data_IF_592730766585
#
_entry.id   IF_592730766585
#
_cell.length_a   1.000
_cell.length_b   1.000
_cell.length_c   1.000
_cell.angle_alpha   90.00
_cell.angle_beta   90.00
_cell.angle_gamma   90.00
#
_symmetry.space_group_name_H-M   'P 1'
#
loop_
_entity.id
_entity.type
_entity.pdbx_description
1 polymer ?
#
# COMPACT_ATOMS: atom_id res chain seq x y z
N UNK A 1 1.24 14.94 -3.32
CA UNK A 1 2.64 15.06 -2.12
C UNK A 1 3.46 16.40 -1.80
N UNK A 2 4.21 16.95 -0.87
CA UNK A 2 4.81 17.99 -0.86
C UNK A 2 6.32 17.26 -0.35
N UNK A 3 7.40 18.12 -0.13
CA UNK A 3 8.36 17.83 0.33
C UNK A 3 8.69 17.15 1.79
N UNK A 4 7.74 18.04 2.69
CA UNK A 4 7.88 17.61 4.23
C UNK A 4 6.65 16.43 3.84
N UNK A 5 5.98 16.08 3.30
CA UNK A 5 5.39 14.65 3.44
C UNK A 5 6.00 13.56 2.77
N UNK A 6 7.08 13.77 1.91
CA UNK A 6 8.12 12.74 1.56
C UNK A 6 8.98 12.39 2.73
N UNK A 7 9.08 13.66 3.31
CA UNK A 7 10.54 13.55 4.74
C UNK A 7 9.69 12.29 5.69
N UNK A 8 8.11 12.84 5.99
CA UNK A 8 7.35 11.73 6.94
C UNK A 8 7.62 10.50 6.43
N UNK A 9 7.15 10.48 5.65
CA UNK A 9 7.05 8.69 4.74
C UNK A 9 8.19 7.82 4.88
N UNK A 10 8.99 8.81 4.70
CA UNK A 10 10.57 8.26 4.24
C UNK A 10 11.18 8.12 6.12
N UNK A 11 10.81 8.94 7.04
CA UNK A 11 11.74 8.64 8.77
C UNK A 11 10.52 7.63 9.42
N UNK A 12 8.85 7.97 9.10
CA UNK A 12 8.43 6.93 9.63
C UNK A 12 8.44 5.86 8.94
N UNK A 13 8.70 4.81 7.56
CA UNK A 13 8.78 3.86 7.12
C UNK A 13 10.10 3.12 7.56
N UNK A 14 11.41 4.22 8.06
CA UNK A 14 12.42 3.69 8.32
C UNK A 14 12.47 2.73 9.95
N UNK A 15 11.63 3.51 10.80
CA UNK A 15 10.98 3.13 11.81
C UNK A 15 10.51 1.97 12.11
N UNK A 16 9.14 2.07 11.03
CA UNK A 16 8.35 0.77 10.97
C UNK A 16 9.10 -0.16 10.71
N UNK A 17 9.92 -0.49 9.67
CA UNK A 17 10.43 -1.57 9.19
C UNK A 17 12.28 -2.02 9.93
N UNK A 18 12.02 -1.24 10.61
CA UNK A 18 13.26 -2.17 11.34
C UNK A 18 12.61 -2.45 12.61
N UNK A 19 11.42 -2.66 12.76
CA UNK A 19 10.78 -3.30 13.59
C UNK A 19 10.83 -4.67 13.56
N UNK A 20 10.07 -5.62 14.56
CA UNK A 20 10.53 -6.59 14.37
C UNK A 20 9.46 -7.94 13.95
N UNK A 21 7.93 -6.83 14.06
CA UNK A 21 6.91 -7.41 13.24
C UNK A 21 6.78 -7.38 11.65
N UNK A 22 6.44 -8.32 10.97
CA UNK A 22 6.14 -7.62 9.51
C UNK A 22 5.43 -6.85 9.18
N UNK A 23 5.35 -5.60 8.85
CA UNK A 23 4.03 -4.94 8.03
C UNK A 23 3.10 -5.78 7.36
N UNK A 24 3.57 -6.92 6.18
CA UNK A 24 2.94 -7.16 5.19
C UNK A 24 1.88 -8.63 6.36
N UNK A 25 2.47 -9.44 6.89
CA UNK A 25 1.98 -9.74 8.11
C UNK A 25 0.62 -9.16 8.84
N UNK A 26 1.10 -7.72 9.70
CA UNK A 26 -0.32 -7.55 10.19
C UNK A 26 -1.01 -6.80 9.56
N UNK A 27 -0.66 -6.43 7.89
CA UNK A 27 -1.59 -6.07 6.89
C UNK A 27 -2.70 -7.65 6.21
N UNK A 28 -1.92 -8.23 6.24
CA UNK A 28 -3.10 -9.70 5.67
C UNK A 28 -3.64 -10.06 6.74
N UNK A 29 -3.13 -10.23 8.20
CA UNK A 29 -4.15 -10.31 8.87
C UNK A 29 -5.23 -9.62 9.68
N UNK A 30 -5.06 -8.28 9.15
CA UNK A 30 -6.00 -7.39 9.44
C UNK A 30 -7.09 -7.28 8.22
N UNK A 31 -6.92 -7.61 7.22
CA UNK A 31 -7.59 -7.05 6.03
C UNK A 31 -8.36 -8.71 5.92
N UNK A 32 -7.52 -9.43 6.37
CA UNK A 32 -8.65 -10.93 5.90
C UNK A 32 -9.46 -11.14 7.41
N UNK A 33 -9.08 -10.90 8.86
CA UNK A 33 -10.28 -10.43 9.51
C UNK A 33 -11.42 -9.49 9.58
N UNK A 34 -10.96 -8.04 8.79
CA UNK A 34 -12.23 -7.52 8.68
C UNK A 34 -12.88 -7.90 7.64
N UNK A 35 -12.23 -8.16 6.68
CA UNK A 35 -12.57 -8.50 5.06
C UNK A 35 -11.99 -9.63 4.52
N UNK A 36 -12.85 -11.08 5.17
CA UNK A 36 -12.79 -11.87 5.03
C UNK A 36 -13.32 -12.10 3.28
N UNK A 37 -14.25 -11.78 2.79
CA UNK A 37 -14.49 -12.07 1.09
C UNK A 37 -13.40 -11.06 0.24
N UNK A 38 -12.59 -11.18 0.83
CA UNK A 38 -11.37 -10.53 -0.08
C UNK A 38 -9.83 -11.62 -0.27
N UNK A 39 -10.07 -12.46 1.00
CA UNK A 39 -9.30 -14.04 0.63
C UNK A 39 -9.33 -14.66 -0.92
N UNK A 40 -9.96 -14.96 -1.50
CA UNK A 40 -10.30 -15.67 -2.56
C UNK A 40 -9.40 -14.67 -3.54
N UNK A 41 -9.43 -13.47 -3.72
CA UNK A 41 -8.27 -12.54 -4.18
C UNK A 41 -6.75 -12.89 -4.34
N UNK A 42 -6.47 -13.69 -3.67
CA UNK A 42 -5.09 -13.93 -2.94
C UNK A 42 -4.84 -15.59 -2.91
N UNK A 43 -3.39 -15.51 -3.35
CA UNK A 43 -2.85 -17.07 -3.43
C UNK A 43 -3.15 -17.57 -1.88
N UNK A 44 -3.39 -19.07 -1.95
CA UNK A 44 -3.24 -19.61 -0.74
C UNK A 44 -2.30 -20.20 0.28
N UNK A 45 -1.20 -19.97 -0.68
CA UNK A 45 0.35 -19.99 -0.09
C UNK A 45 0.59 -18.18 -0.19
N UNK A 46 0.81 -17.89 1.35
CA UNK A 46 1.29 -15.96 1.20
C UNK A 46 2.95 -15.90 1.16
N UNK A 47 3.46 -16.63 1.23
CA UNK A 47 4.88 -16.35 1.58
C UNK A 47 5.32 -15.51 0.72
N UNK A 48 5.06 -15.80 -0.49
CA UNK A 48 5.77 -15.05 -1.65
C UNK A 48 4.86 -13.97 -1.98
N UNK A 49 3.66 -13.67 -1.62
CA UNK A 49 2.67 -12.47 -1.30
C UNK A 49 3.54 -11.33 -0.31
N UNK A 50 3.91 -12.00 0.70
CA UNK A 50 4.10 -11.17 1.74
C UNK A 50 5.31 -10.58 1.25
N UNK A 51 6.48 -11.49 0.79
CA UNK A 51 7.42 -10.63 0.19
C UNK A 51 7.08 -9.35 -0.91
N UNK A 52 6.33 -9.93 -2.03
CA UNK A 52 5.91 -8.90 -2.98
C UNK A 52 5.28 -7.88 -2.87
N UNK A 53 5.02 -7.89 -1.44
CA UNK A 53 3.65 -6.42 -0.68
C UNK A 53 4.82 -6.02 -0.08
N UNK A 54 6.00 -6.18 0.36
CA UNK A 54 6.91 -5.50 0.98
C UNK A 54 7.96 -5.17 -0.12
N UNK A 55 8.39 -5.75 -0.94
CA UNK A 55 9.09 -5.36 -2.29
C UNK A 55 8.77 -3.87 -2.77
N UNK A 56 6.83 -4.06 -2.95
CA UNK A 56 5.82 -3.13 -3.67
C UNK A 56 6.27 -1.47 -2.57
N UNK A 57 6.47 -1.67 -1.26
CA UNK A 57 6.21 -0.81 -0.38
C UNK A 57 7.48 -0.28 -0.23
N UNK A 58 8.82 -0.98 -0.21
CA UNK A 58 10.01 -0.69 -0.37
C UNK A 58 10.07 0.67 -1.62
N UNK A 59 9.94 -0.33 -3.33
CA UNK A 59 9.84 0.32 -4.18
C UNK A 59 9.44 1.68 -4.39
N UNK A 60 8.13 1.83 -3.86
CA UNK A 60 7.21 2.71 -3.34
C UNK A 60 8.19 4.25 -3.38
N UNK A 61 8.33 3.88 -1.21
CA UNK A 61 8.99 4.78 -0.85
C UNK A 61 10.34 5.32 -1.34
N UNK A 62 11.33 4.24 -1.83
CA UNK A 62 12.53 4.49 -2.80
C UNK A 62 12.51 5.15 -3.92
N UNK A 63 11.03 5.76 -4.59
CA UNK A 63 10.89 6.59 -5.28
C UNK A 63 10.00 7.28 -5.57
N UNK A 64 9.60 7.92 -3.99
CA UNK A 64 8.09 8.71 -3.76
C UNK A 64 8.80 10.15 -4.11
N UNK A 65 10.18 10.63 -4.42
CA UNK A 65 11.01 11.77 -4.76
C UNK A 65 10.53 11.62 -6.19
N UNK A 66 11.00 10.39 -6.86
CA UNK A 66 10.92 10.40 -8.65
C UNK A 66 9.28 9.51 -8.85
N UNK A 67 8.11 11.13 -8.98
CA UNK A 67 7.11 10.59 -9.10
C UNK A 67 6.49 9.91 -10.63
N UNK A 68 6.95 10.34 -11.21
CA UNK A 68 7.09 9.84 -13.00
C UNK A 68 7.39 8.14 -12.50
N UNK A 69 8.33 7.78 -12.25
CA UNK A 69 9.03 6.48 -12.00
C UNK A 69 7.49 5.39 -10.49
N UNK A 70 7.46 6.68 -9.77
CA UNK A 70 6.00 5.24 -9.19
C UNK A 70 5.02 5.21 -10.12
N UNK A 71 4.35 6.69 -10.63
CA UNK A 71 3.27 6.35 -11.84
C UNK A 71 3.33 5.48 -13.02
N UNK A 72 4.49 5.74 -13.81
CA UNK A 72 4.41 4.20 -14.44
C UNK A 72 4.14 2.63 -13.51
N UNK A 73 4.76 2.02 -13.03
CA UNK A 73 4.54 1.07 -12.20
C UNK A 73 3.50 0.84 -11.44
N UNK A 74 2.82 1.63 -10.78
CA UNK A 74 1.48 1.85 -10.42
C UNK A 74 0.54 1.56 -11.83
N UNK A 75 0.58 1.93 -12.93
CA UNK A 75 -0.01 1.83 -14.03
C UNK A 75 0.17 0.37 -14.17
N UNK A 76 1.27 -0.31 -14.46
CA UNK A 76 1.27 -1.38 -14.66
C UNK A 76 0.63 -2.81 -13.49
N UNK A 77 0.97 -2.11 -12.24
CA UNK A 77 0.45 -2.82 -11.00
C UNK A 77 -1.58 -2.80 -11.23
N UNK A 78 -2.06 -2.06 -11.48
CA UNK A 78 -3.74 -1.51 -11.96
C UNK A 78 -3.46 -2.38 -12.92
N UNK A 79 -3.07 -2.89 -13.92
CA UNK A 79 -3.84 -3.14 -15.41
C UNK A 79 -3.27 -4.87 -14.70
N UNK A 80 -2.54 -5.04 -13.62
CA UNK A 80 -2.74 -6.60 -13.29
C UNK A 80 -3.48 -6.96 -12.18
N UNK A 81 -3.76 -5.83 -11.36
CA UNK A 81 -5.05 -5.65 -10.22
C UNK A 81 -6.68 -6.08 -10.97
N UNK A 82 -7.15 -5.21 -12.38
CA UNK A 82 -7.77 -5.42 -12.70
C UNK A 82 -8.29 -7.23 -13.43
N UNK A 83 -6.93 -7.88 -13.96
CA UNK A 83 -7.25 -9.00 -14.59
C UNK A 83 -7.52 -9.64 -13.09
N UNK A 84 -7.10 -9.40 -11.99
CA UNK A 84 -7.32 -10.11 -10.61
C UNK A 84 -8.66 -9.97 -10.56
N UNK A 85 -8.84 -9.22 -10.72
CA UNK A 85 -10.62 -8.88 -10.49
C UNK A 85 -10.74 -7.84 -9.19
N UNK A 86 -9.82 -6.96 -9.30
CA UNK A 86 -10.11 -6.36 -8.08
C UNK A 86 -10.98 -5.45 -8.76
N UNK A 87 -11.62 -4.58 -7.67
CA UNK A 87 -12.42 -3.28 -7.77
C UNK A 87 -12.24 -2.08 -7.30
N UNK A 88 -13.03 -0.68 -7.78
CA UNK A 88 -12.48 0.53 -7.07
C UNK A 88 -13.09 0.55 -5.55
N UNK A 89 -13.80 0.10 -4.78
CA UNK A 89 -14.08 -0.50 -3.59
C UNK A 89 -13.27 -0.87 -2.33
N UNK A 90 -12.24 -1.80 -3.32
CA UNK A 90 -11.33 -2.50 -1.91
C UNK A 90 -10.37 -1.53 -2.03
N UNK A 91 -9.86 -0.87 -3.15
CA UNK A 91 -8.48 0.09 -2.85
C UNK A 91 -9.05 1.03 -1.49
N UNK A 92 -9.98 1.47 -1.36
CA UNK A 92 -10.65 2.02 -0.11
C UNK A 92 -9.95 1.22 1.32
N UNK A 93 -10.48 0.30 1.15
CA UNK A 93 -10.56 -1.41 2.57
C UNK A 93 -8.56 -1.53 2.30
N UNK A 94 -7.94 -1.50 1.27
CA UNK A 94 -6.68 -1.70 1.67
C UNK A 94 -5.52 -0.67 2.33
N UNK A 95 -6.64 0.73 1.89
CA UNK A 95 -5.68 1.81 2.61
C UNK A 95 -5.85 1.45 3.81
N UNK A 96 -7.22 1.82 4.20
CA UNK A 96 -7.34 1.82 6.03
C UNK A 96 -6.83 0.38 6.41
N UNK A 97 -6.56 -0.87 5.72
CA UNK A 97 -5.82 -2.03 6.43
C UNK A 97 -4.26 -1.79 6.56
N UNK A 98 -3.53 -0.84 5.37
CA UNK A 98 -2.33 -0.98 5.54
C UNK A 98 -2.14 0.09 6.46
N UNK A 99 -2.72 1.10 6.57
CA UNK A 99 -2.30 1.98 7.64
C UNK A 99 -2.55 2.00 8.94
N UNK A 100 -3.57 1.15 9.32
CA UNK A 100 -3.49 0.54 10.81
C UNK A 100 -2.94 -0.32 10.90
N UNK A 101 -2.26 -1.54 10.17
CA UNK A 101 -0.86 -2.06 10.15
C UNK A 101 0.22 -1.12 10.33
N UNK A 102 0.62 -0.65 9.91
CA UNK A 102 1.69 0.93 10.03
C UNK A 102 1.98 0.86 11.26
N UNK A 103 0.47 1.46 11.79
CA UNK A 103 0.63 2.44 12.98
C UNK A 103 0.42 1.72 14.22
N UNK A 104 0.21 0.21 14.22
CA UNK A 104 0.58 -1.08 14.84
C UNK A 104 1.74 -1.29 15.02
N UNK A 105 2.68 -1.29 13.97
CA UNK A 105 3.85 -2.25 13.93
C UNK A 105 5.41 -1.30 14.38
N UNK A 106 4.84 0.12 13.94
CA UNK A 106 5.47 1.33 14.20
C UNK A 106 6.17 1.52 16.00
N UNK A 107 7.08 1.68 16.41
CA UNK A 107 7.41 2.06 17.34
C UNK A 107 7.32 3.21 18.00
N UNK A 108 6.33 3.40 19.15
CA UNK A 108 5.60 4.96 19.49
C UNK A 108 4.14 5.00 18.47
N UNK A 109 4.24 4.11 17.49
CA UNK A 109 2.49 4.62 16.26
C UNK A 109 3.14 5.69 15.36
N UNK A 110 2.49 6.25 14.55
CA UNK A 110 2.20 7.04 13.72
C UNK A 110 1.77 8.46 14.37
N UNK A 111 2.61 9.57 14.45
CA UNK A 111 1.76 10.73 14.39
C UNK A 111 0.27 11.18 13.42
N UNK A 112 -0.25 12.31 13.31
CA UNK A 112 -1.45 12.64 12.81
C UNK A 112 -0.16 13.66 11.46
N UNK A 113 0.67 13.53 11.47
CA UNK A 113 1.15 14.81 10.39
C UNK A 113 1.72 13.01 9.58
N UNK A 114 2.33 12.50 9.89
CA UNK A 114 2.94 10.90 9.33
C UNK A 114 2.18 10.15 9.24
N UNK A 115 0.68 9.88 9.23
CA UNK A 115 -0.48 9.36 8.81
C UNK A 115 -1.06 9.75 7.78
N UNK A 116 -1.35 11.38 7.92
CA UNK A 116 -1.17 11.98 6.64
C UNK A 116 -0.68 12.21 5.29
N UNK A 117 0.37 12.02 5.70
CA UNK A 117 1.33 11.98 4.80
C UNK A 117 1.13 10.32 4.00
N UNK A 118 1.01 9.37 4.80
CA UNK A 118 0.71 8.31 4.57
C UNK A 118 -0.36 7.85 3.31
N UNK A 119 -1.71 8.85 4.13
CA UNK A 119 -2.70 8.75 3.26
C UNK A 119 -2.37 9.47 1.82
N UNK A 120 -1.91 10.67 2.03
CA UNK A 120 -1.22 11.35 1.06
C UNK A 120 -0.39 10.31 -0.58
N UNK A 121 0.18 9.51 0.34
CA UNK A 121 1.47 8.68 -0.21
C UNK A 121 0.41 7.31 -1.36
N UNK A 122 -0.68 6.92 -0.38
CA UNK A 122 -1.57 5.51 -0.66
C UNK A 122 -2.08 6.20 -2.34
N UNK A 123 -2.60 7.30 -1.48
CA UNK A 123 -3.89 8.09 -2.75
C UNK A 123 -2.96 8.01 -4.47
N UNK A 124 -1.99 8.88 -3.76
CA UNK A 124 -1.42 9.19 -5.66
C UNK A 124 -1.06 7.67 -6.14
N UNK A 125 -0.45 6.58 -5.78
CA UNK A 125 -0.19 5.12 -6.00
C UNK A 125 -1.74 4.65 -6.04
N UNK A 126 -2.51 4.42 -5.81
CA UNK A 126 -3.98 4.24 -5.74
C UNK A 126 -4.94 4.68 -6.63
N UNK A 127 -4.65 5.89 -6.67
CA UNK A 127 -5.79 6.64 -8.07
C UNK A 127 -5.49 6.11 -9.14
N UNK A 128 -4.00 5.96 -9.57
CA UNK A 128 -3.12 5.63 -10.49
C UNK A 128 -3.46 4.45 -11.23
N UNK A 129 -3.49 3.25 -10.21
CA UNK A 129 -3.86 1.72 -10.55
C UNK A 129 -5.55 2.08 -10.37
N UNK A 130 -6.45 2.48 -10.06
CA UNK A 130 -7.80 2.72 -10.45
C UNK A 130 -7.55 3.40 -11.93
N UNK A 131 -7.02 4.04 -12.06
CA UNK A 131 -7.28 4.77 -13.48
C UNK A 131 -7.32 3.67 -14.34
N UNK A 132 -6.39 2.61 -14.21
CA UNK A 132 -5.95 1.85 -15.18
C UNK A 132 -7.35 0.24 -14.70
N UNK A 133 -7.84 0.26 -13.70
CA UNK A 133 -8.99 -0.49 -13.29
C UNK A 133 -10.07 0.16 -14.33
N UNK A 134 -10.41 1.14 -14.21
CA UNK A 134 -11.16 1.49 -14.86
C UNK A 134 -11.56 2.09 -16.38
N UNK A 135 -10.64 1.57 -16.66
CA UNK A 135 -10.18 1.50 -18.47
C UNK A 135 -10.52 0.69 -19.09
N UNK A 136 -12.22 0.53 -19.04
CA UNK A 136 -12.63 -0.34 -20.35
C UNK A 136 -14.24 0.69 -20.44
N UNK A 137 -13.87 1.24 -21.71
CA UNK A 137 -15.25 1.23 -22.73
C UNK A 137 -15.31 2.18 -23.88
N UNK A 138 -14.26 1.61 -24.54
CA UNK A 138 -14.11 1.79 -26.09
C UNK A 138 -13.24 0.96 -26.74
#
# INVERSE_FOLDING_TARGET
MTPEQLELVTESFRRTFAGKTPVARAFYDRLFAEHPELRPLFPQKMAAQYEKFTDTLVFVVRHLARRATVLVSAEELGQRHRAYGVRPEHYAIVGQALLAAMAEVTPGGLSPAERAAWDAAYALVSDRMRAMTDATGG
#
